data_IF_320214432284
#
_entry.id   IF_320214432284
#
_cell.length_a   1.000
_cell.length_b   1.000
_cell.length_c   1.000
_cell.angle_alpha   90.00
_cell.angle_beta   90.00
_cell.angle_gamma   90.00
#
_symmetry.space_group_name_H-M   'P 1'
#
loop_
_entity.id
_entity.type
_entity.pdbx_description
1 polymer ?
#
# COMPACT_ATOMS: atom_id res chain seq x y z
N UNK A 1 -22.30 14.23 -5.19
CA UNK A 1 -21.56 13.79 -4.68
C UNK A 1 -19.71 14.48 -4.83
N UNK A 2 -19.37 15.14 -3.54
CA UNK A 2 -18.20 15.62 -3.92
C UNK A 2 -17.27 14.34 -3.68
N UNK A 3 -16.30 13.99 -4.64
CA UNK A 3 -15.46 13.23 -3.96
C UNK A 3 -14.50 13.67 -2.99
N UNK A 4 -13.62 12.62 -2.49
CA UNK A 4 -12.44 12.71 -1.51
C UNK A 4 -11.90 13.78 -1.73
N UNK A 5 -11.46 14.73 -1.16
CA UNK A 5 -10.74 15.76 -1.22
C UNK A 5 -8.97 15.28 -1.21
N UNK A 6 -8.47 15.26 -2.64
CA UNK A 6 -6.96 15.61 -2.67
C UNK A 6 -6.40 15.59 -2.00
N UNK A 7 -5.43 14.63 -0.96
CA UNK A 7 -4.43 14.79 -0.33
C UNK A 7 -3.37 14.25 -0.50
N UNK A 8 -1.92 14.92 -0.34
CA UNK A 8 -1.15 14.51 -0.65
C UNK A 8 -0.67 12.89 -0.91
N UNK A 9 -1.12 12.30 0.27
CA UNK A 9 -1.03 11.02 -0.11
C UNK A 9 -1.84 10.05 -0.69
N UNK A 10 -3.12 10.71 -1.23
CA UNK A 10 -4.17 10.11 -2.09
C UNK A 10 -4.43 11.70 -3.55
N UNK A 11 -3.37 11.57 -4.25
CA UNK A 11 -3.09 12.68 -5.11
C UNK A 11 -4.40 13.24 -6.33
N UNK A 12 -5.50 11.86 -6.00
CA UNK A 12 -6.13 11.79 -7.27
C UNK A 12 -7.51 11.36 -6.51
N UNK A 13 -7.26 11.22 -5.25
CA UNK A 13 -8.81 10.57 -4.69
C UNK A 13 -8.97 8.85 -5.00
N UNK A 14 -7.99 8.14 -5.30
CA UNK A 14 -8.41 6.92 -6.05
C UNK A 14 -8.68 6.02 -4.85
N UNK A 15 -7.83 6.22 -3.66
CA UNK A 15 -7.72 5.25 -2.87
C UNK A 15 -9.19 5.41 -1.92
N UNK A 16 -9.53 6.93 -1.91
CA UNK A 16 -10.86 7.15 -1.39
C UNK A 16 -11.95 7.16 -1.89
N UNK A 17 -11.89 6.57 -3.22
CA UNK A 17 -13.04 6.65 -3.87
C UNK A 17 -13.36 5.14 -3.60
N UNK A 18 -12.68 4.12 -4.45
CA UNK A 18 -12.23 2.89 -4.01
C UNK A 18 -13.13 2.59 -2.21
N UNK A 19 -12.50 2.61 -1.48
CA UNK A 19 -12.86 2.95 -0.09
C UNK A 19 -14.16 3.33 -0.05
N UNK A 20 -15.12 4.25 -0.63
CA UNK A 20 -16.29 4.81 -0.60
C UNK A 20 -17.28 3.91 -0.97
N UNK A 21 -16.70 3.16 -2.30
CA UNK A 21 -17.77 2.38 -3.12
C UNK A 21 -17.76 0.59 -2.28
N UNK A 22 -16.79 0.55 -1.55
CA UNK A 22 -16.98 -0.66 -0.40
C UNK A 22 -17.22 -2.01 -1.52
N UNK A 23 -18.43 -2.60 -0.87
CA UNK A 23 -18.43 -3.81 -1.95
C UNK A 23 -19.05 -3.63 -3.41
N UNK A 24 -19.18 -2.47 -3.78
CA UNK A 24 -19.16 -2.48 -5.24
C UNK A 24 -18.12 -1.77 -6.09
N UNK A 25 -17.01 -1.84 -5.13
CA UNK A 25 -15.82 -1.85 -5.70
C UNK A 25 -15.34 -2.70 -6.70
N UNK A 26 -14.90 -2.78 -8.03
CA UNK A 26 -15.57 -3.03 -9.45
C UNK A 26 -14.35 -4.36 -9.52
N UNK A 27 -13.16 -4.15 -9.23
CA UNK A 27 -11.77 -4.44 -10.05
C UNK A 27 -10.47 -4.12 -8.94
N UNK A 28 -9.36 -4.99 -9.84
CA UNK A 28 -8.75 -5.33 -8.49
C UNK A 28 -7.82 -4.57 -7.32
N UNK A 29 -7.83 -4.95 -6.47
CA UNK A 29 -7.19 -4.21 -5.12
C UNK A 29 -5.38 -3.81 -5.61
N UNK A 30 -5.08 -4.60 -6.09
CA UNK A 30 -3.67 -4.77 -6.71
C UNK A 30 -3.67 -3.73 -8.13
N UNK A 31 -4.23 -3.15 -9.12
CA UNK A 31 -4.05 -2.33 -9.65
C UNK A 31 -4.44 -0.82 -9.25
N UNK A 32 -5.47 -0.79 -8.28
CA UNK A 32 -6.01 0.12 -7.99
C UNK A 32 -4.30 0.68 -7.14
N UNK A 33 -4.20 -0.39 -6.53
CA UNK A 33 -2.43 0.15 -5.52
C UNK A 33 -1.30 0.81 -5.92
N UNK A 34 -1.33 -0.22 -7.26
CA UNK A 34 -0.12 0.19 -8.33
C UNK A 34 -0.07 1.53 -9.27
N UNK A 35 -1.64 1.55 -9.56
CA UNK A 35 -1.91 3.28 -10.34
C UNK A 35 -2.08 4.09 -9.02
N UNK A 36 -2.11 4.21 -7.74
CA UNK A 36 -1.73 4.79 -6.67
C UNK A 36 -0.89 5.24 -6.69
N UNK A 37 0.35 3.85 -6.46
CA UNK A 37 1.86 4.25 -6.29
C UNK A 37 2.29 4.99 -7.69
N UNK A 38 1.86 4.81 -8.86
CA UNK A 38 2.69 5.68 -9.67
C UNK A 38 1.93 6.90 -9.79
N UNK A 39 0.60 7.59 -9.08
CA UNK A 39 0.66 8.87 -8.90
C UNK A 39 1.08 9.28 -7.78
N UNK A 40 1.80 8.87 -7.00
CA UNK A 40 2.49 9.46 -5.50
C UNK A 40 3.90 10.31 -6.42
N UNK A 41 3.43 11.42 -5.85
CA UNK A 41 4.81 12.56 -5.99
C UNK A 41 5.88 11.61 -5.51
N UNK A 42 7.39 11.46 -6.34
CA UNK A 42 8.46 11.12 -6.66
C UNK A 42 9.02 10.98 -5.25
N UNK A 43 8.82 12.74 -4.22
CA UNK A 43 9.65 12.75 -2.86
C UNK A 43 8.93 12.11 -1.95
N UNK A 44 7.37 11.28 -2.17
CA UNK A 44 6.82 10.78 -0.89
C UNK A 44 7.47 9.37 -0.82
N UNK A 45 7.81 8.74 -0.04
CA UNK A 45 7.38 7.35 0.68
C UNK A 45 6.17 6.68 0.26
N UNK A 46 6.01 5.66 -0.34
CA UNK A 46 4.92 4.78 -0.23
C UNK A 46 4.23 4.28 0.80
N UNK A 47 5.89 4.10 1.67
CA UNK A 47 5.54 3.01 2.98
C UNK A 47 4.64 4.39 4.19
N UNK A 48 5.41 5.22 3.69
CA UNK A 48 4.93 6.32 4.73
C UNK A 48 3.41 6.92 4.33
N UNK A 49 3.34 7.11 3.00
CA UNK A 49 2.20 7.49 2.62
C UNK A 49 0.76 6.33 3.12
N UNK A 50 1.05 5.08 2.71
CA UNK A 50 0.49 4.11 2.98
C UNK A 50 -0.02 4.00 4.40
N UNK A 51 1.02 4.25 5.63
CA UNK A 51 0.91 4.71 6.86
C UNK A 51 -0.69 5.74 6.86
N UNK A 52 0.13 6.86 6.41
CA UNK A 52 -1.01 8.16 6.54
C UNK A 52 -1.99 7.97 6.27
N UNK A 53 -2.46 7.02 4.84
CA UNK A 53 -3.52 6.85 4.25
C UNK A 53 -4.87 6.00 5.55
N UNK A 54 -4.09 5.13 6.03
CA UNK A 54 -4.32 3.89 6.85
C UNK A 54 -5.67 4.75 8.25
N UNK A 55 -4.78 5.81 8.61
CA UNK A 55 -4.41 6.79 9.64
C UNK A 55 -5.93 7.40 9.25
N UNK A 56 -5.72 8.29 7.99
CA UNK A 56 -6.38 9.64 7.50
C UNK A 56 -7.94 8.80 7.35
N UNK A 57 -8.47 7.49 6.73
CA UNK A 57 -9.71 7.07 6.87
C UNK A 57 -9.98 5.92 7.55
N UNK A 58 -9.29 6.02 9.03
CA UNK A 58 -9.47 5.37 9.93
C UNK A 58 -9.69 3.63 9.75
N UNK A 59 -8.44 3.03 8.83
CA UNK A 59 -8.72 1.36 8.39
C UNK A 59 -7.46 1.09 9.01
N UNK A 60 -6.95 1.77 9.55
CA UNK A 60 -5.44 1.37 10.45
C UNK A 60 -5.33 -0.08 10.97
N UNK A 61 -6.95 -0.12 11.91
CA UNK A 61 -6.89 -1.48 12.40
C UNK A 61 -8.83 -1.81 11.88
N UNK A 62 -8.84 -2.84 12.82
CA UNK A 62 -10.30 -3.85 13.18
C UNK A 62 -10.34 -4.83 11.55
N UNK A 63 -11.22 -5.09 11.31
CA UNK A 63 -11.87 -5.92 10.55
C UNK A 63 -12.31 -5.49 9.21
N UNK A 64 -11.36 -6.17 7.84
CA UNK A 64 -11.28 -6.21 6.64
C UNK A 64 -13.01 -5.97 5.92
N UNK A 65 -12.45 -5.13 5.24
CA UNK A 65 -14.19 -5.28 4.45
C UNK A 65 -14.33 -6.35 3.55
N UNK A 66 -15.42 -6.99 3.05
CA UNK A 66 -15.43 -8.16 1.86
C UNK A 66 -14.64 -7.79 0.30
N UNK A 67 -14.36 -8.47 0.13
CA UNK A 67 -14.29 -8.54 -1.53
C UNK A 67 -13.10 -7.50 -1.93
N UNK A 68 -13.17 -7.23 -3.26
CA UNK A 68 -11.76 -6.51 -3.62
C UNK A 68 -11.61 -5.37 -2.60
N UNK A 69 -12.25 -4.68 -1.87
CA UNK A 69 -11.83 -3.17 -1.29
C UNK A 69 -11.40 -3.92 0.27
N UNK A 70 -11.55 -4.66 0.76
CA UNK A 70 -10.75 -5.42 2.04
C UNK A 70 -9.32 -5.51 1.67
N UNK A 71 -9.43 -6.50 0.45
CA UNK A 71 -7.95 -6.59 -0.30
C UNK A 71 -7.06 -5.34 -0.31
N UNK A 72 -8.05 -4.47 -0.87
CA UNK A 72 -7.05 -3.18 -1.07
C UNK A 72 -6.35 -2.56 0.23
N UNK A 73 -7.64 -2.85 1.43
CA UNK A 73 -7.06 -2.43 2.72
C UNK A 73 -5.77 -3.35 3.18
N UNK A 74 -6.06 -4.70 2.84
CA UNK A 74 -4.92 -5.21 3.51
C UNK A 74 -3.62 -5.24 2.96
N UNK A 75 -3.35 -4.64 1.32
CA UNK A 75 -2.59 -4.31 0.94
C UNK A 75 -1.68 -3.11 1.43
N UNK A 76 -3.01 -2.33 1.92
CA UNK A 76 -2.15 -0.41 2.43
C UNK A 76 -1.50 -1.05 3.29
N UNK A 77 -1.83 -1.94 4.51
CA UNK A 77 -1.56 -2.51 5.65
C UNK A 77 -0.36 -3.08 5.23
N UNK A 78 0.15 -3.98 4.13
CA UNK A 78 1.17 -4.42 3.85
C UNK A 78 2.49 -3.83 3.51
N UNK A 79 2.02 -2.53 2.71
CA UNK A 79 2.98 -1.75 1.92
C UNK A 79 3.14 -1.18 3.09
N UNK A 80 2.18 -0.41 4.32
CA UNK A 80 2.97 0.60 5.26
C UNK A 80 3.44 -0.15 6.78
N UNK A 81 3.49 -1.74 6.62
CA UNK A 81 4.78 -2.55 7.15
C UNK A 81 5.76 -2.86 6.09
N UNK A 82 5.87 -2.47 5.34
CA UNK A 82 7.20 -3.11 4.59
C UNK A 82 8.43 -2.46 5.43
N UNK A 83 9.02 -3.01 5.14
CA UNK A 83 10.81 -2.60 5.47
C UNK A 83 11.68 -1.76 4.15
N UNK A 84 11.88 -0.57 4.38
CA UNK A 84 12.97 -0.50 3.05
C UNK A 84 13.81 -1.12 3.04
N UNK A 85 14.40 -1.99 2.06
CA UNK A 85 15.86 -3.20 2.29
C UNK A 85 15.48 -4.64 2.72
N UNK A 86 14.42 -4.57 2.60
CA UNK A 86 13.71 -6.11 3.07
C UNK A 86 13.92 -7.21 2.25
N UNK A 87 14.06 -6.82 1.27
CA UNK A 87 14.89 -7.82 -0.09
C UNK A 87 16.16 -8.84 0.70
N UNK A 88 15.15 -9.91 0.96
CA UNK A 88 16.24 -10.83 1.11
C UNK A 88 17.61 -11.55 0.92
N UNK A 89 18.56 -10.86 1.03
CA UNK A 89 19.69 -11.18 -0.07
C UNK A 89 20.05 -12.97 0.61
N UNK A 90 19.09 -13.59 -0.10
CA UNK A 90 19.25 -14.97 0.18
C UNK A 90 20.59 -15.75 -0.80
N UNK A 91 22.02 -15.28 -0.55
CA UNK A 91 22.83 -15.84 -0.99
C UNK A 91 24.03 -15.77 -0.35
N UNK A 92 24.00 -16.03 0.95
CA UNK A 92 25.51 -16.31 1.87
C UNK A 92 25.63 -17.64 1.87
N UNK A 93 26.70 -18.46 1.23
CA UNK A 93 27.36 -19.35 1.44
C UNK A 93 28.41 -19.85 0.06
N UNK A 94 29.67 -18.93 0.37
CA UNK A 94 30.85 -19.64 0.06
C UNK A 94 32.09 -18.66 0.28
N UNK A 95 31.79 -18.58 1.69
CA UNK A 95 33.52 -18.01 2.25
C UNK A 95 33.97 -19.94 1.85
N UNK A 96 35.10 -20.40 1.40
CA UNK A 96 35.64 -21.05 1.49
C UNK A 96 36.70 -20.81 2.02
N UNK A 97 37.13 -21.95 3.08
CA UNK A 97 38.48 -21.52 3.63
C UNK A 97 39.47 -21.97 2.69
N UNK A 98 40.59 -20.75 2.63
CA UNK A 98 42.17 -21.24 2.34
C UNK A 98 42.88 -21.99 2.86
N UNK A 99 42.86 -23.29 2.35
CA UNK A 99 44.15 -24.13 3.00
C UNK A 99 45.34 -23.94 2.45
N UNK A 100 46.46 -24.49 3.08
CA UNK A 100 48.10 -24.35 3.05
C UNK A 100 48.81 -24.46 1.50
#
# INVERSE_FOLDING_TARGET
MRGPKPIPEDPVGLIGQALAMGSDFPGPAEDVLLSWMLKLDAAIDPIAAAGALLRHYGIAGGDLPAGECGKLVRLLRETAAATPGGGRRRGGRRARPARP
#
